data_IF_128824925669
#
_entry.id   IF_128824925669
#
_cell.length_a   1.000
_cell.length_b   1.000
_cell.length_c   1.000
_cell.angle_alpha   90.00
_cell.angle_beta   90.00
_cell.angle_gamma   90.00
#
_symmetry.space_group_name_H-M   'P 1'
#
loop_
_entity.id
_entity.type
_entity.pdbx_description
1 polymer ?
#
# COMPACT_ATOMS: atom_id res chain seq x y z
N UNK A 1 8.37 25.22 -5.65
CA UNK A 1 7.82 26.14 -4.59
C UNK A 1 8.06 26.95 -6.31
N UNK A 2 7.71 27.97 -6.60
CA UNK A 2 7.98 28.65 -7.65
C UNK A 2 8.35 30.25 -7.18
N UNK A 3 8.59 31.49 -7.53
CA UNK A 3 9.47 32.28 -6.97
C UNK A 3 8.19 33.42 -5.96
N UNK A 4 6.65 32.91 -6.87
CA UNK A 4 5.88 33.47 -6.04
C UNK A 4 4.90 32.60 -4.88
N UNK A 5 5.65 31.70 -4.72
CA UNK A 5 5.55 31.12 -3.57
C UNK A 5 3.95 30.07 -4.10
N UNK A 6 4.04 29.51 -5.21
CA UNK A 6 2.89 28.47 -5.83
C UNK A 6 3.64 27.26 -5.66
N UNK A 7 2.60 26.24 -5.20
CA UNK A 7 2.82 24.76 -5.56
C UNK A 7 2.29 24.37 -6.31
N UNK A 8 3.33 23.47 -6.87
CA UNK A 8 3.07 23.10 -8.62
C UNK A 8 3.14 21.13 -8.21
N UNK A 9 2.38 20.26 -8.75
CA UNK A 9 2.46 18.83 -8.57
C UNK A 9 2.61 18.13 -9.98
N UNK A 10 4.21 17.39 -9.52
CA UNK A 10 3.98 16.72 -10.98
C UNK A 10 2.96 15.51 -11.06
N UNK A 11 1.95 15.80 -12.33
CA UNK A 11 0.80 15.17 -12.51
C UNK A 11 1.00 13.75 -13.49
N UNK A 12 0.87 12.40 -13.22
CA UNK A 12 1.04 10.97 -14.20
C UNK A 12 -0.43 11.14 -14.36
N UNK A 13 -0.86 10.94 -15.95
CA UNK A 13 -1.70 11.16 -16.73
C UNK A 13 -2.08 9.24 -17.05
N UNK A 14 -3.11 9.13 -16.92
CA UNK A 14 -4.15 7.51 -16.93
C UNK A 14 -3.84 7.45 -18.66
N UNK A 15 -2.69 6.12 -19.05
CA UNK A 15 -2.98 5.97 -20.25
C UNK A 15 -1.94 6.31 -20.84
N UNK A 16 -0.90 7.25 -20.60
CA UNK A 16 0.06 7.99 -20.83
C UNK A 16 1.68 7.53 -20.21
N UNK A 17 2.64 7.47 -21.02
CA UNK A 17 3.63 7.40 -20.88
C UNK A 17 4.26 8.37 -19.41
N UNK A 18 5.08 7.91 -18.59
CA UNK A 18 5.56 9.16 -17.76
C UNK A 18 6.42 10.32 -18.46
N UNK A 19 7.37 10.17 -19.31
CA UNK A 19 7.35 11.61 -19.90
C UNK A 19 6.08 12.43 -20.59
N UNK A 20 4.90 11.98 -20.37
CA UNK A 20 4.07 12.90 -20.85
C UNK A 20 3.21 13.45 -19.39
N UNK A 21 3.78 13.17 -18.35
CA UNK A 21 3.76 14.20 -16.89
C UNK A 21 4.22 15.64 -16.99
N UNK A 22 2.85 16.19 -16.81
CA UNK A 22 3.14 17.92 -16.47
C UNK A 22 2.54 18.26 -15.34
N UNK A 23 3.71 19.60 -15.26
CA UNK A 23 3.36 20.21 -13.55
C UNK A 23 2.48 21.36 -14.05
N UNK A 24 1.39 20.55 -12.66
CA UNK A 24 -0.20 21.27 -12.30
C UNK A 24 0.13 22.48 -11.34
N UNK A 25 -0.98 23.23 -11.52
CA UNK A 25 -1.14 24.56 -10.49
C UNK A 25 -1.73 23.37 -9.01
N UNK A 26 -2.09 24.13 -7.87
CA UNK A 26 -2.08 23.45 -6.75
C UNK A 26 -4.28 23.32 -6.64
N UNK A 27 -4.21 24.75 -7.56
CA UNK A 27 -5.83 25.39 -7.75
C UNK A 27 -6.36 25.02 -8.69
N UNK A 28 -5.84 23.65 -9.86
CA UNK A 28 -6.63 23.26 -10.62
C UNK A 28 -7.67 22.63 -10.54
N UNK A 29 -9.03 22.76 -11.70
CA UNK A 29 -9.73 22.02 -11.41
C UNK A 29 -10.00 20.74 -11.92
N UNK A 30 -9.35 19.52 -11.96
CA UNK A 30 -9.14 18.30 -12.03
C UNK A 30 -10.08 17.19 -11.55
N UNK A 31 -10.80 16.14 -11.92
CA UNK A 31 -11.44 15.16 -11.06
C UNK A 31 -10.59 14.80 -10.41
N UNK A 32 -11.40 14.78 -8.89
CA UNK A 32 -10.52 13.66 -7.32
C UNK A 32 -9.19 14.26 -7.33
N UNK A 33 -8.93 15.64 -7.93
CA UNK A 33 -7.07 16.12 -7.86
C UNK A 33 -7.06 16.16 -6.13
N UNK A 34 -8.04 16.57 -5.08
CA UNK A 34 -7.69 16.99 -3.86
C UNK A 34 -7.49 15.44 -3.10
N UNK A 35 -8.39 14.53 -3.59
CA UNK A 35 -8.48 13.07 -3.03
C UNK A 35 -6.85 12.94 -3.18
N UNK A 36 -6.22 12.94 -4.51
CA UNK A 36 -4.94 12.29 -4.70
C UNK A 36 -3.82 13.40 -4.20
N UNK A 37 -4.15 15.18 -4.60
CA UNK A 37 -2.79 15.39 -3.31
C UNK A 37 -2.71 14.82 -1.56
N UNK A 38 -4.05 14.55 -0.91
CA UNK A 38 -3.99 13.90 0.27
C UNK A 38 -3.46 12.57 0.36
N UNK A 39 -3.45 11.39 -1.13
CA UNK A 39 -3.09 10.39 -0.72
C UNK A 39 -1.40 10.62 -0.80
N UNK A 40 -1.12 11.37 -2.12
CA UNK A 40 0.45 11.52 -2.18
C UNK A 40 1.10 11.82 -0.79
N UNK A 41 0.54 12.84 -0.30
CA UNK A 41 0.97 13.46 1.37
C UNK A 41 0.87 12.49 1.99
N UNK A 42 0.27 11.51 2.16
CA UNK A 42 -0.49 10.46 3.27
C UNK A 42 1.24 9.44 2.99
N UNK A 43 0.95 9.09 1.84
CA UNK A 43 2.01 8.25 1.37
C UNK A 43 3.29 8.37 1.90
N UNK A 44 3.86 10.10 1.35
CA UNK A 44 5.20 10.68 1.77
C UNK A 44 5.74 10.23 2.97
N UNK A 45 4.39 10.84 3.64
CA UNK A 45 4.76 10.89 5.42
C UNK A 45 4.97 9.66 5.94
N UNK A 46 4.31 8.25 5.26
CA UNK A 46 4.46 6.98 5.87
C UNK A 46 6.18 6.52 5.40
N UNK A 47 6.29 6.86 4.06
CA UNK A 47 7.50 6.68 3.35
C UNK A 47 8.83 6.83 4.12
N UNK A 48 8.86 8.31 3.78
CA UNK A 48 10.16 9.07 4.22
C UNK A 48 10.54 9.82 5.28
N UNK A 49 9.37 9.58 6.49
CA UNK A 49 9.09 9.93 7.98
C UNK A 49 9.58 11.68 8.15
N UNK A 50 9.53 12.41 6.89
CA UNK A 50 9.74 13.85 7.08
C UNK A 50 8.60 15.13 7.11
N UNK A 51 8.43 15.41 8.13
CA UNK A 51 7.67 16.66 7.86
C UNK A 51 7.86 17.32 6.69
N UNK A 52 6.97 17.56 5.97
CA UNK A 52 7.33 18.08 4.51
C UNK A 52 6.33 19.76 5.40
N UNK A 53 7.16 20.73 4.52
CA UNK A 53 6.54 22.07 4.61
C UNK A 53 4.88 22.22 3.73
N UNK A 54 4.14 21.55 4.56
CA UNK A 54 2.95 21.58 3.41
C UNK A 54 2.95 22.53 2.88
N UNK A 55 1.97 23.25 2.24
CA UNK A 55 1.40 24.13 1.77
C UNK A 55 0.27 24.69 3.20
N UNK A 56 0.04 25.76 3.12
CA UNK A 56 -0.02 26.18 4.78
C UNK A 56 -2.09 26.27 4.70
N UNK A 57 -2.18 26.12 3.49
CA UNK A 57 -4.04 25.97 3.30
C UNK A 57 -4.39 24.89 3.54
N UNK A 58 -4.12 23.65 3.45
CA UNK A 58 -4.86 22.46 4.42
C UNK A 58 -4.62 22.42 5.48
N UNK A 59 -5.23 23.45 6.54
CA UNK A 59 -5.37 23.11 7.90
C UNK A 59 -7.09 22.60 8.05
N UNK A 60 -7.43 21.46 9.07
CA UNK A 60 -7.75 21.30 9.51
C UNK A 60 -8.86 19.99 9.03
N UNK A 61 -8.68 18.43 8.84
CA UNK A 61 -9.62 17.35 9.56
C UNK A 61 -9.04 16.93 10.65
N UNK A 62 -9.76 17.04 11.87
CA UNK A 62 -9.70 16.67 13.16
C UNK A 62 -8.84 15.33 13.44
N UNK A 63 -7.27 15.52 14.02
CA UNK A 63 -6.87 14.20 14.05
C UNK A 63 -7.15 13.53 15.19
N UNK A 64 -7.77 12.66 15.07
CA UNK A 64 -7.85 11.44 15.81
C UNK A 64 -6.34 10.70 16.24
N UNK A 65 -6.18 10.96 17.53
CA UNK A 65 -4.46 10.92 17.89
C UNK A 65 -4.74 8.95 18.20
N UNK A 66 -4.74 8.34 17.24
CA UNK A 66 -3.61 7.03 17.60
C UNK A 66 -2.24 7.33 17.13
N UNK A 67 -1.66 7.42 19.14
CA UNK A 67 -0.56 6.76 19.04
C UNK A 67 -0.03 5.53 18.94
N UNK A 68 0.83 5.14 17.33
CA UNK A 68 1.40 3.98 16.87
C UNK A 68 2.70 4.40 16.56
N UNK A 69 3.59 3.46 17.75
CA UNK A 69 5.00 3.92 17.02
C UNK A 69 5.42 3.02 15.99
N UNK A 70 5.00 3.83 14.88
CA UNK A 70 5.42 3.08 12.90
C UNK A 70 7.30 3.18 13.15
N UNK A 71 8.00 2.30 14.03
CA UNK A 71 8.89 1.56 13.86
C UNK A 71 8.68 0.30 13.50
N UNK A 72 9.11 -0.64 12.31
CA UNK A 72 8.88 -1.78 12.08
C UNK A 72 9.48 -2.36 13.46
N UNK A 73 8.29 -3.19 13.96
CA UNK A 73 8.76 -3.97 15.15
C UNK A 73 10.26 -5.66 14.59
N UNK A 74 10.95 -5.69 15.26
CA UNK A 74 12.45 -6.62 14.77
C UNK A 74 11.89 -7.53 14.84
N UNK A 75 10.50 -7.77 14.70
CA UNK A 75 9.65 -9.87 14.87
C UNK A 75 8.58 -9.08 14.30
N UNK A 76 8.13 -9.77 13.46
CA UNK A 76 6.88 -9.93 12.74
C UNK A 76 5.35 -9.88 13.78
N UNK A 77 4.06 -9.02 13.94
CA UNK A 77 3.47 -9.01 14.91
C UNK A 77 2.40 -10.73 15.13
N UNK A 78 2.75 -11.26 13.96
CA UNK A 78 1.98 -12.47 13.68
C UNK A 78 3.22 -13.74 12.82
N UNK A 79 3.10 -14.78 13.88
CA UNK A 79 4.11 -15.72 13.49
C UNK A 79 3.41 -16.15 12.07
N UNK A 80 4.38 -16.08 10.96
CA UNK A 80 3.90 -16.29 9.73
C UNK A 80 3.21 -17.77 9.21
N UNK A 81 3.70 -18.55 10.76
CA UNK A 81 3.54 -20.19 10.87
C UNK A 81 1.88 -20.40 10.94
N UNK A 82 1.03 -19.42 11.77
CA UNK A 82 -0.44 -19.30 11.68
C UNK A 82 -0.94 -19.25 10.27
N UNK A 83 -1.53 -20.47 10.58
CA UNK A 83 -2.44 -20.48 9.27
C UNK A 83 -3.84 -19.97 8.73
N UNK A 84 -4.03 -19.44 7.37
CA UNK A 84 -5.20 -19.09 7.90
C UNK A 84 -6.30 -20.02 7.30
N UNK A 85 -7.41 -20.55 8.34
CA UNK A 85 -8.59 -20.76 8.15
C UNK A 85 -9.62 -20.22 6.91
N UNK A 86 -9.73 -18.87 7.64
CA UNK A 86 -10.59 -18.24 6.43
C UNK A 86 -9.67 -17.18 5.64
N UNK A 87 -10.30 -16.93 4.20
CA UNK A 87 -9.39 -15.89 4.17
C UNK A 87 -9.42 -14.66 4.43
N UNK A 88 -8.07 -13.55 4.63
CA UNK A 88 -7.95 -12.20 5.38
C UNK A 88 -8.92 -11.41 4.85
N UNK A 89 -9.76 -10.66 5.77
CA UNK A 89 -10.13 -9.50 6.42
C UNK A 89 -9.41 -8.18 4.85
N UNK A 90 -9.00 -8.28 4.82
CA UNK A 90 -7.91 -7.33 3.91
C UNK A 90 -8.15 -7.51 2.38
N UNK A 91 -8.76 -8.98 1.85
CA UNK A 91 -8.96 -9.31 0.70
C UNK A 91 -10.46 -8.80 0.79
N UNK A 92 -11.23 -9.66 1.71
CA UNK A 92 -12.93 -9.67 1.97
C UNK A 92 -13.07 -7.67 1.83
N UNK A 93 -12.51 -6.98 2.24
CA UNK A 93 -12.55 -5.06 1.99
C UNK A 93 -12.22 -4.91 0.94
N UNK A 94 -11.44 -5.75 -0.52
CA UNK A 94 -11.64 -5.49 -1.47
C UNK A 94 -12.96 -5.62 -3.01
N UNK A 95 -13.38 -6.49 -2.02
CA UNK A 95 -14.43 -7.37 -2.67
C UNK A 95 -14.09 -8.67 -3.25
N UNK A 96 -12.76 -9.53 -2.59
CA UNK A 96 -12.49 -10.15 -3.72
C UNK A 96 -12.51 -11.96 -2.27
N UNK A 97 -12.75 -12.37 -3.43
CA UNK A 97 -13.33 -13.73 -2.63
C UNK A 97 -11.86 -15.03 -3.41
N UNK A 98 -10.98 -15.61 -2.53
CA UNK A 98 -9.96 -16.30 -2.97
C UNK A 98 -10.18 -17.85 -3.06
N UNK A 99 -10.15 -18.47 -4.15
CA UNK A 99 -10.47 -19.86 -3.72
C UNK A 99 -9.68 -20.88 -2.73
N UNK A 100 -10.15 -22.17 -2.55
CA UNK A 100 -9.50 -22.98 -1.83
C UNK A 100 -8.10 -23.02 -2.11
N UNK A 101 -8.08 -23.77 -3.15
CA UNK A 101 -6.73 -23.46 -3.87
C UNK A 101 -5.25 -22.74 -3.41
N UNK A 102 -5.70 -21.36 -3.64
CA UNK A 102 -4.88 -20.10 -3.75
C UNK A 102 -4.68 -19.81 -1.84
N UNK A 103 -5.71 -20.28 -1.01
CA UNK A 103 -5.38 -19.92 0.01
C UNK A 103 -4.52 -21.06 0.59
N UNK A 104 -4.88 -22.47 0.42
CA UNK A 104 -3.76 -23.22 0.58
C UNK A 104 -1.97 -22.80 -0.31
N UNK A 105 -2.03 -22.44 -1.52
CA UNK A 105 -1.15 -21.90 -1.80
C UNK A 105 -0.37 -20.65 -1.18
N UNK A 106 -1.20 -19.37 -0.37
CA UNK A 106 -0.80 -18.18 -0.08
C UNK A 106 -0.52 -19.03 1.66
N UNK A 107 -0.97 -20.34 2.12
CA UNK A 107 -0.13 -20.59 3.41
C UNK A 107 0.70 -20.82 3.63
N UNK A 108 1.37 -21.54 2.45
CA UNK A 108 2.36 -22.69 1.43
C UNK A 108 3.59 -21.67 1.76
N UNK A 109 3.30 -20.28 0.86
CA UNK A 109 4.34 -19.52 0.66
C UNK A 109 4.84 -18.60 2.00
N UNK A 110 3.80 -18.29 2.83
CA UNK A 110 4.15 -17.95 4.48
C UNK A 110 4.85 -18.50 4.63
N UNK A 111 4.70 -20.06 5.08
CA UNK A 111 5.12 -20.99 6.09
C UNK A 111 6.23 -20.68 5.53
N UNK A 112 6.89 -21.25 4.39
CA UNK A 112 8.36 -21.09 3.50
C UNK A 112 9.47 -20.09 3.59
N UNK A 113 8.51 -18.81 3.51
CA UNK A 113 9.11 -17.29 3.79
C UNK A 113 9.57 -17.21 5.58
N UNK A 114 8.86 -17.86 6.25
CA UNK A 114 8.86 -17.90 8.22
C UNK A 114 10.26 -18.86 7.81
N UNK A 115 10.74 -19.96 7.41
CA UNK A 115 11.69 -20.64 7.22
C UNK A 115 12.73 -20.43 6.40
N UNK A 116 13.17 -18.96 5.79
CA UNK A 116 14.12 -18.42 5.09
C UNK A 116 14.03 -19.83 3.34
N UNK A 117 13.20 -20.06 3.37
CA UNK A 117 13.51 -20.97 2.02
C UNK A 117 12.91 -20.28 0.84
N UNK A 118 13.81 -19.91 -0.26
CA UNK A 118 13.34 -19.83 -1.37
C UNK A 118 12.01 -20.79 -1.78
N UNK A 119 11.01 -19.79 -2.38
CA UNK A 119 10.06 -20.71 -3.32
C UNK A 119 9.70 -20.58 -4.90
N UNK A 120 9.21 -21.20 -5.75
CA UNK A 120 8.77 -21.26 -7.09
C UNK A 120 7.36 -22.07 -7.06
N UNK A 121 6.64 -20.79 -7.14
CA UNK A 121 5.20 -21.13 -7.31
C UNK A 121 4.56 -21.58 -8.85
N UNK A 122 4.89 -23.10 -9.15
CA UNK A 122 4.63 -23.61 -10.37
C UNK A 122 3.37 -24.54 -10.50
N UNK A 123 2.31 -23.72 -10.26
CA UNK A 123 0.92 -24.29 -10.44
C UNK A 123 0.86 -23.89 -12.20
N UNK A 124 -0.76 -24.58 -12.76
CA UNK A 124 -0.94 -24.39 -13.70
C UNK A 124 -1.17 -23.18 -14.53
N UNK A 125 -1.39 -22.41 -15.66
CA UNK A 125 -1.57 -21.44 -16.55
C UNK A 125 -3.38 -21.36 -16.23
N UNK A 126 -3.18 -19.84 -15.34
CA UNK A 126 -4.42 -19.63 -15.19
C UNK A 126 -5.09 -19.84 -14.07
N UNK A 127 -4.68 -20.61 -13.32
CA UNK A 127 -5.03 -20.84 -11.84
C UNK A 127 -4.91 -19.09 -10.58
N UNK A 128 -4.58 -18.52 -11.22
CA UNK A 128 -4.19 -16.93 -10.53
C UNK A 128 -3.07 -17.03 -9.64
N UNK A 129 -1.92 -17.19 -10.23
CA UNK A 129 -0.50 -16.87 -9.47
C UNK A 129 -0.15 -15.54 -9.50
N UNK A 130 -0.82 -14.74 -10.39
CA UNK A 130 -0.41 -13.15 -9.98
C UNK A 130 -1.58 -13.00 -8.18
N UNK A 131 -2.78 -13.57 -8.27
CA UNK A 131 -3.26 -13.06 -7.77
C UNK A 131 -2.43 -13.56 -5.99
N UNK A 132 -2.21 -14.67 -5.85
CA UNK A 132 -1.56 -15.61 -4.78
C UNK A 132 -0.48 -14.67 -4.58
N UNK A 133 0.84 -14.40 -5.29
CA UNK A 133 1.76 -13.44 -5.39
C UNK A 133 0.90 -12.14 -4.81
N UNK A 134 0.37 -11.59 -5.36
CA UNK A 134 0.10 -9.97 -4.88
C UNK A 134 -0.49 -10.43 -2.97
N UNK A 135 -1.38 -11.21 -2.91
CA UNK A 135 -1.73 -11.54 -1.31
C UNK A 135 -0.78 -11.85 -0.29
N UNK A 136 0.23 -12.55 -1.23
CA UNK A 136 1.22 -12.81 0.02
C UNK A 136 1.74 -11.97 0.00
N UNK A 137 2.85 -10.66 -0.35
CA UNK A 137 3.17 -9.71 -0.62
C UNK A 137 2.42 -8.81 0.24
N UNK A 138 1.19 -8.61 0.24
CA UNK A 138 0.67 -7.78 0.86
C UNK A 138 0.20 -8.27 2.30
N UNK A 139 0.23 -9.56 2.26
CA UNK A 139 0.00 -10.20 4.04
C UNK A 139 1.29 -9.97 4.52
N UNK A 140 2.28 -9.92 4.03
CA UNK A 140 3.90 -9.56 4.75
C UNK A 140 3.65 -8.15 5.15
N UNK A 141 3.51 -7.56 4.18
CA UNK A 141 3.26 -5.38 4.66
C UNK A 141 2.49 -5.50 5.74
N UNK A 142 1.25 -6.01 5.84
CA UNK A 142 0.06 -6.12 6.54
C UNK A 142 0.82 -6.34 7.84
N UNK A 143 1.66 -7.78 8.19
CA UNK A 143 2.05 -7.90 9.40
C UNK A 143 3.81 -7.44 10.16
N UNK A 144 4.24 -6.91 9.00
CA UNK A 144 5.59 -6.15 9.40
C UNK A 144 5.38 -5.14 9.77
N UNK A 145 4.17 -4.18 9.01
CA UNK A 145 4.31 -2.76 8.98
C UNK A 145 3.13 -2.62 10.65
N UNK A 146 3.04 -3.28 11.18
CA UNK A 146 1.46 -3.44 12.22
C UNK A 146 0.20 -2.63 11.68
N UNK A 147 0.03 -2.65 10.55
CA UNK A 147 -0.64 -2.15 9.73
C UNK A 147 -2.64 -2.92 10.10
N UNK A 148 -3.05 -3.26 10.95
CA UNK A 148 -4.94 -3.60 11.25
C UNK A 148 -5.76 -2.54 10.36
#
# INVERSE_FOLDING_TARGET
>A
VDRKANYHYLVKWRDLPYDQATWEEDELEIPDYHTLKVAYWNHREMCIGEEPARPKKTKKLKKVKESVSDKPPSSPAIEPTIKYEVQPDFVTVTGGTLHMYQLEGLNWLRFSWAQGTDTILADEMGLGKTIQTIVFLYSLYKEVCGLE
#
